data_IF_117326996414
#
_entry.id   IF_117326996414
#
_cell.length_a   1.000
_cell.length_b   1.000
_cell.length_c   1.000
_cell.angle_alpha   90.00
_cell.angle_beta   90.00
_cell.angle_gamma   90.00
#
_symmetry.space_group_name_H-M   'P 1'
#
loop_
_entity.id
_entity.type
_entity.pdbx_description
1 polymer ?
#
# COMPACT_ATOMS: atom_id res chain seq x y z
N UNK A 1 -4.75 -7.57 -4.89
CA UNK A 1 -3.87 -6.68 -3.87
C UNK A 1 -5.40 -6.10 -2.96
N UNK A 2 -5.43 -6.35 -1.62
CA UNK A 2 -6.20 -5.99 -0.98
C UNK A 2 -5.26 -4.32 -0.41
N UNK A 3 -5.68 -3.28 -0.25
CA UNK A 3 -5.37 -1.94 0.36
C UNK A 3 -6.67 -1.99 1.74
N UNK A 4 -6.35 -1.06 2.73
CA UNK A 4 -6.83 -1.58 3.49
C UNK A 4 -6.46 -0.29 4.43
N UNK A 5 -7.07 0.84 4.86
CA UNK A 5 -7.11 1.99 5.56
C UNK A 5 -7.62 2.00 6.62
N UNK A 6 -7.12 1.91 7.96
CA UNK A 6 -7.39 1.65 9.39
C UNK A 6 -7.02 3.27 9.58
N UNK A 7 -8.18 4.15 10.17
CA UNK A 7 -8.07 5.34 10.96
C UNK A 7 -8.06 4.72 12.07
N UNK A 8 -6.90 5.33 13.19
CA UNK A 8 -6.90 5.18 14.76
C UNK A 8 -7.86 6.41 15.27
N UNK A 9 -8.71 6.39 15.84
CA UNK A 9 -9.80 7.51 15.85
C UNK A 9 -8.88 8.22 17.46
N UNK A 10 -8.27 7.71 18.09
CA UNK A 10 -7.37 7.81 19.57
C UNK A 10 -6.17 8.00 19.26
N UNK A 11 -5.66 7.60 18.08
CA UNK A 11 -4.00 7.87 17.89
C UNK A 11 -4.07 8.99 16.46
N UNK A 12 -3.09 10.05 16.40
CA UNK A 12 -2.79 10.64 15.48
C UNK A 12 -3.03 10.29 13.84
N UNK A 13 -2.36 9.05 13.73
CA UNK A 13 -1.47 8.13 13.03
C UNK A 13 -2.81 7.23 12.07
N UNK A 14 -2.09 7.20 11.32
CA UNK A 14 -3.57 6.37 10.11
C UNK A 14 -2.32 5.47 9.85
N UNK A 15 -2.85 3.94 9.82
CA UNK A 15 -2.31 2.41 9.31
C UNK A 15 -3.07 2.01 8.07
N UNK A 16 -2.22 2.02 7.03
CA UNK A 16 -2.80 1.25 5.91
C UNK A 16 -2.35 -0.69 5.86
N UNK A 17 -3.19 -1.15 5.41
CA UNK A 17 -2.73 -2.67 5.09
C UNK A 17 -2.57 -3.03 4.35
N UNK A 18 -1.55 -3.17 3.54
CA UNK A 18 -1.16 -3.75 2.80
C UNK A 18 -0.78 -4.87 1.92
N UNK A 19 -1.52 -5.69 1.38
CA UNK A 19 -2.10 -7.43 1.35
C UNK A 19 -1.49 -8.08 2.44
N UNK A 20 -1.98 -7.56 3.77
CA UNK A 20 -1.36 -7.90 4.95
C UNK A 20 -0.40 -7.13 5.78
N UNK A 21 0.68 -6.69 5.25
CA UNK A 21 1.95 -5.78 5.46
C UNK A 21 1.40 -4.41 6.03
N UNK A 22 1.25 -4.10 7.52
CA UNK A 22 0.96 -2.92 7.94
C UNK A 22 1.79 -1.85 7.79
N UNK A 23 1.39 -0.76 7.21
CA UNK A 23 2.46 0.32 7.37
C UNK A 23 1.47 1.66 8.03
N UNK A 24 2.58 2.19 8.71
CA UNK A 24 2.38 3.23 9.29
C UNK A 24 2.52 4.76 8.82
N UNK A 25 1.43 5.47 8.84
CA UNK A 25 1.67 7.09 8.92
C UNK A 25 0.98 7.91 9.73
N UNK A 26 1.64 9.04 9.55
CA UNK A 26 1.86 9.93 11.19
C UNK A 26 0.39 10.99 10.33
N UNK A 27 -0.19 10.83 9.84
CA UNK A 27 -1.52 11.81 8.84
C UNK A 27 -2.25 11.09 7.55
N UNK A 28 -3.36 11.03 7.44
CA UNK A 28 -4.36 10.57 6.19
C UNK A 28 -4.53 11.20 5.16
N UNK A 29 -3.72 12.21 5.04
CA UNK A 29 -3.13 12.64 3.58
C UNK A 29 -1.65 12.00 2.98
N UNK A 30 -1.32 11.73 3.83
CA UNK A 30 0.34 11.07 3.25
C UNK A 30 -0.31 9.58 2.96
N UNK A 31 -0.68 8.81 3.97
CA UNK A 31 -1.65 7.69 3.62
C UNK A 31 -2.45 7.41 2.40
N UNK A 32 -3.25 8.38 1.74
CA UNK A 32 -4.36 8.71 0.99
C UNK A 32 -3.32 8.70 -0.43
N UNK A 33 -2.63 9.43 -0.06
CA UNK A 33 -1.06 10.11 -1.47
C UNK A 33 -0.52 8.80 -1.75
N UNK A 34 -0.01 7.73 -0.85
CA UNK A 34 0.65 6.40 -0.75
C UNK A 34 -0.60 5.51 -1.69
N UNK A 35 -1.40 4.98 -1.18
CA UNK A 35 -2.21 4.28 -1.81
C UNK A 35 -2.49 4.83 -2.82
N UNK A 36 -2.73 6.22 -3.44
CA UNK A 36 -3.40 6.82 -4.80
C UNK A 36 -2.20 6.15 -5.49
N UNK A 37 -0.74 6.66 -5.19
CA UNK A 37 0.33 6.43 -6.14
C UNK A 37 0.80 4.56 -6.15
N UNK A 38 0.45 3.74 -5.34
CA UNK A 38 0.14 2.38 -5.03
C UNK A 38 -0.54 2.18 -6.23
N UNK A 39 -1.77 2.76 -6.39
CA UNK A 39 -3.11 1.99 -7.45
C UNK A 39 -2.44 2.42 -8.40
N UNK A 40 -2.18 4.07 -8.85
CA UNK A 40 -1.40 3.95 -10.44
C UNK A 40 -0.55 3.33 -10.61
N UNK A 41 0.17 3.17 -9.86
CA UNK A 41 1.73 2.39 -10.09
C UNK A 41 1.40 0.37 -11.04
N UNK A 42 0.24 0.52 -10.33
CA UNK A 42 -0.55 -1.21 -9.93
C UNK A 42 -1.16 -1.38 -11.38
N UNK A 43 -1.76 -0.01 -11.64
CA UNK A 43 -2.66 -0.18 -12.92
C UNK A 43 -1.56 0.39 -14.38
N UNK A 44 -0.90 0.66 -14.04
CA UNK A 44 0.75 1.05 -14.80
C UNK A 44 1.54 0.18 -15.42
N UNK A 45 1.66 -0.64 -14.25
CA UNK A 45 2.95 -1.58 -14.14
C UNK A 45 2.17 -3.06 -13.41
N UNK A 46 1.43 -3.41 -13.80
CA UNK A 46 1.07 -4.61 -12.80
C UNK A 46 1.80 -5.96 -12.97
N UNK A 47 3.13 -6.06 -13.86
CA UNK A 47 4.41 -6.59 -13.99
C UNK A 47 5.28 -6.49 -12.63
N UNK A 48 5.31 -5.07 -12.14
CA UNK A 48 5.94 -4.43 -11.91
C UNK A 48 5.92 -5.09 -10.35
N UNK A 49 4.69 -5.00 -10.15
CA UNK A 49 4.22 -5.36 -8.51
C UNK A 49 4.18 -6.94 -8.12
N UNK A 50 4.26 -8.05 -9.39
CA UNK A 50 4.43 -9.50 -9.32
C UNK A 50 5.77 -9.84 -9.46
N UNK A 51 6.40 -9.95 -7.95
CA UNK A 51 7.78 -10.00 -8.05
C UNK A 51 7.96 -11.24 -8.51
N UNK A 52 9.19 -11.43 -9.42
CA UNK A 52 9.96 -12.50 -9.82
C UNK A 52 9.47 -13.73 -9.42
N UNK A 53 8.43 -14.61 -9.15
CA UNK A 53 8.14 -15.70 -9.31
C UNK A 53 9.24 -16.71 -9.67
N UNK A 54 10.08 -17.29 -9.67
CA UNK A 54 10.92 -18.39 -10.35
C UNK A 54 11.40 -18.29 -11.72
N UNK A 55 12.86 -18.07 -11.77
CA UNK A 55 14.14 -19.15 -11.75
C UNK A 55 14.03 -19.53 -13.39
N UNK A 56 14.83 -20.36 -13.74
CA UNK A 56 16.38 -20.28 -13.90
C UNK A 56 16.86 -20.38 -15.50
N UNK A 57 17.71 -20.25 -16.20
CA UNK A 57 18.84 -20.86 -17.33
C UNK A 57 19.52 -19.62 -17.85
#
# INVERSE_FOLDING_TARGET
MKIEIVRNEQDAGCKVIIDGHPVSFADIHHAQAYVDQLQARLQAAPEAFASPVAEPA
#
